data_IF_978752355189
#
_entry.id   IF_978752355189
#
_cell.length_a   1.000
_cell.length_b   1.000
_cell.length_c   1.000
_cell.angle_alpha   90.00
_cell.angle_beta   90.00
_cell.angle_gamma   90.00
#
_symmetry.space_group_name_H-M   'P 1'
#
loop_
_entity.id
_entity.type
_entity.pdbx_description
1 polymer ?
#
# COMPACT_ATOMS: atom_id res chain seq x y z
N UNK A 1 -52.39 -31.84 -45.88
CA UNK A 1 -51.72 -32.44 -45.12
C UNK A 1 -50.63 -31.30 -45.21
N UNK A 2 -50.38 -30.10 -44.23
CA UNK A 2 -49.38 -29.30 -44.36
C UNK A 2 -48.53 -29.68 -42.80
N UNK A 3 -47.22 -29.99 -43.43
CA UNK A 3 -46.08 -29.82 -42.14
C UNK A 3 -46.11 -28.50 -41.57
N UNK A 4 -46.17 -28.18 -40.42
CA UNK A 4 -44.82 -27.07 -40.13
C UNK A 4 -43.78 -27.25 -39.37
N UNK A 5 -42.72 -26.43 -40.05
CA UNK A 5 -41.76 -26.20 -39.77
C UNK A 5 -41.79 -25.60 -38.55
N UNK A 6 -40.73 -26.18 -37.63
CA UNK A 6 -40.53 -25.39 -36.23
C UNK A 6 -39.33 -24.05 -36.54
N UNK A 7 -39.68 -23.02 -36.31
CA UNK A 7 -38.75 -22.14 -36.24
C UNK A 7 -37.58 -22.83 -35.08
N UNK A 8 -35.84 -22.52 -35.47
CA UNK A 8 -34.88 -22.93 -35.20
C UNK A 8 -34.73 -21.64 -34.96
N UNK A 9 -34.52 -21.15 -33.80
CA UNK A 9 -34.46 -19.60 -33.14
C UNK A 9 -32.47 -19.65 -33.48
N UNK A 10 -31.63 -19.00 -34.92
CA UNK A 10 -30.29 -18.82 -34.18
C UNK A 10 -29.79 -18.11 -33.70
N UNK A 11 -29.65 -19.36 -32.58
CA UNK A 11 -28.71 -18.48 -31.39
C UNK A 11 -27.36 -18.09 -31.93
N UNK A 12 -27.34 -16.68 -32.20
CA UNK A 12 -25.93 -15.98 -32.53
C UNK A 12 -24.35 -16.61 -31.34
N UNK A 13 -23.76 -17.61 -32.64
CA UNK A 13 -22.78 -17.72 -31.97
C UNK A 13 -22.00 -17.14 -31.01
N UNK A 14 -21.66 -15.80 -31.16
CA UNK A 14 -20.99 -14.97 -30.27
C UNK A 14 -21.75 -14.39 -28.34
N UNK A 15 -23.21 -15.28 -28.53
CA UNK A 15 -23.82 -15.56 -27.11
C UNK A 15 -23.47 -16.78 -26.41
N UNK A 16 -22.72 -17.73 -26.86
CA UNK A 16 -22.23 -19.20 -25.86
C UNK A 16 -21.30 -18.16 -24.68
N UNK A 17 -21.39 -18.67 -23.32
CA UNK A 17 -21.05 -18.18 -22.62
C UNK A 17 -19.35 -18.68 -22.67
N UNK A 18 -19.08 -19.82 -23.27
CA UNK A 18 -17.63 -20.31 -23.77
C UNK A 18 -16.91 -19.25 -24.78
N UNK A 19 -17.49 -18.68 -25.57
CA UNK A 19 -17.15 -17.82 -26.74
C UNK A 19 -16.82 -16.48 -26.16
N UNK A 20 -17.53 -15.77 -24.97
CA UNK A 20 -17.51 -14.49 -24.53
C UNK A 20 -16.42 -15.06 -23.51
N UNK A 21 -16.28 -15.94 -22.68
CA UNK A 21 -14.49 -16.48 -22.10
C UNK A 21 -13.48 -16.78 -23.06
N UNK A 22 -13.91 -16.96 -24.39
CA UNK A 22 -12.81 -17.12 -25.11
C UNK A 22 -12.18 -15.66 -25.91
N UNK A 23 -13.25 -15.11 -26.20
CA UNK A 23 -13.07 -13.23 -26.64
C UNK A 23 -12.44 -12.85 -25.63
N UNK A 24 -12.72 -12.71 -23.90
CA UNK A 24 -12.33 -11.90 -22.84
C UNK A 24 -10.61 -12.57 -22.71
N UNK A 25 -10.48 -13.75 -23.30
CA UNK A 25 -8.96 -14.51 -23.21
C UNK A 25 -8.34 -13.96 -24.23
N UNK A 26 -9.07 -13.40 -25.14
CA UNK A 26 -8.02 -12.97 -26.60
C UNK A 26 -8.48 -11.47 -26.61
N UNK A 27 -9.13 -10.65 -26.24
CA UNK A 27 -8.99 -9.41 -26.06
C UNK A 27 -7.68 -8.98 -25.87
N UNK A 28 -6.81 -7.56 -26.36
CA UNK A 28 -6.00 -6.88 -26.23
C UNK A 28 -6.04 -6.86 -24.61
N UNK A 29 -4.77 -6.26 -23.68
CA UNK A 29 -4.68 -5.83 -22.92
C UNK A 29 -5.12 -4.59 -22.20
N UNK A 30 -5.78 -3.81 -21.55
CA UNK A 30 -6.12 -2.96 -21.34
C UNK A 30 -5.45 -2.16 -20.45
N UNK A 31 -5.34 -0.72 -21.17
CA UNK A 31 -3.91 0.68 -20.83
C UNK A 31 -3.24 0.05 -19.34
N UNK A 32 -4.04 -0.20 -18.58
CA UNK A 32 -3.59 -0.41 -16.82
C UNK A 32 -2.99 -2.07 -16.91
N UNK A 33 -3.45 -3.12 -17.99
CA UNK A 33 -2.89 -4.10 -17.82
C UNK A 33 -1.22 -4.46 -18.45
N UNK A 34 -1.25 -3.50 -19.23
CA UNK A 34 0.20 -2.84 -20.48
C UNK A 34 1.06 -2.09 -19.73
N UNK A 35 0.22 -0.96 -18.71
CA UNK A 35 1.35 -0.43 -17.83
C UNK A 35 1.88 -1.27 -16.88
N UNK A 36 1.12 -2.55 -16.45
CA UNK A 36 1.92 -3.41 -15.34
C UNK A 36 2.75 -3.85 -16.18
N UNK A 37 2.05 -5.00 -16.74
CA UNK A 37 3.14 -5.60 -18.14
C UNK A 37 4.71 -5.23 -18.14
N UNK A 38 4.37 -3.68 -18.79
CA UNK A 38 5.94 -3.03 -19.18
C UNK A 38 6.87 -2.70 -17.86
N UNK A 39 6.07 -1.92 -16.91
CA UNK A 39 6.38 -2.33 -15.69
C UNK A 39 7.45 -3.56 -14.87
N UNK A 40 6.86 -4.71 -15.38
CA UNK A 40 7.32 -6.16 -15.00
C UNK A 40 8.37 -6.23 -15.56
N UNK A 41 8.24 -6.28 -17.08
CA UNK A 41 9.02 -6.29 -18.00
C UNK A 41 10.39 -5.47 -17.72
N UNK A 42 10.22 -4.13 -17.57
CA UNK A 42 11.60 -3.07 -17.06
C UNK A 42 12.07 -3.70 -15.88
N UNK A 43 11.61 -3.79 -14.67
CA UNK A 43 12.31 -4.66 -13.22
C UNK A 43 12.90 -5.96 -13.25
N UNK A 44 12.45 -6.69 -14.45
CA UNK A 44 13.11 -8.43 -14.85
C UNK A 44 13.96 -8.02 -15.41
N UNK A 45 14.36 -7.07 -16.61
CA UNK A 45 15.60 -6.96 -16.82
C UNK A 45 16.60 -6.08 -16.28
N UNK A 46 15.98 -5.26 -15.61
CA UNK A 46 17.25 -4.85 -14.40
C UNK A 46 16.85 -4.68 -13.23
N UNK A 47 16.91 -6.09 -12.52
CA UNK A 47 16.14 -6.56 -11.08
C UNK A 47 17.55 -5.51 -9.70
N UNK A 48 17.93 -4.55 -10.37
CA UNK A 48 19.51 -3.96 -9.45
C UNK A 48 19.29 -2.68 -9.70
N UNK A 49 18.60 -2.28 -10.85
CA UNK A 49 18.27 -0.59 -11.05
C UNK A 49 16.94 -0.57 -9.97
N UNK A 50 17.18 -0.52 -8.31
CA UNK A 50 16.22 -0.21 -7.47
C UNK A 50 15.90 1.20 -7.17
N UNK A 51 14.80 1.51 -7.31
CA UNK A 51 14.35 3.14 -7.10
C UNK A 51 13.61 2.88 -5.16
N UNK A 52 14.74 2.50 -4.43
CA UNK A 52 14.50 2.83 -3.34
C UNK A 52 13.61 3.43 -2.17
N UNK A 53 12.72 2.62 -1.60
CA UNK A 53 11.22 3.57 -1.36
C UNK A 53 11.45 2.50 0.37
N UNK A 54 10.60 2.76 1.30
CA UNK A 54 10.23 2.42 2.76
C UNK A 54 9.33 2.86 3.37
N UNK A 55 8.84 1.47 4.02
CA UNK A 55 7.97 1.47 4.98
C UNK A 55 7.97 0.86 6.29
N UNK A 56 7.31 1.31 7.53
CA UNK A 56 7.32 1.42 8.42
C UNK A 56 6.54 -0.23 8.90
N UNK A 57 7.52 -1.16 9.15
CA UNK A 57 7.30 -2.30 9.98
C UNK A 57 5.99 -2.75 10.85
N UNK A 58 5.86 -1.50 11.37
CA UNK A 58 4.36 -1.57 12.13
C UNK A 58 3.12 -1.76 10.89
N UNK A 59 2.99 -1.09 10.12
CA UNK A 59 2.50 -0.16 9.33
C UNK A 59 2.65 -1.92 8.24
N UNK A 60 3.74 -2.56 7.92
CA UNK A 60 3.36 -3.62 7.02
C UNK A 60 2.80 -5.05 7.32
N UNK A 61 2.87 -5.08 9.11
CA UNK A 61 2.23 -6.36 9.77
C UNK A 61 0.95 -5.81 10.20
N UNK A 62 0.35 -4.54 10.19
CA UNK A 62 -0.74 -3.76 10.27
C UNK A 62 -1.17 -2.96 9.01
N UNK A 63 -2.37 -3.14 8.22
CA UNK A 63 -2.63 -2.05 7.59
C UNK A 63 -3.66 -1.42 7.63
N UNK A 64 -3.87 -0.08 7.01
CA UNK A 64 -4.65 0.30 6.86
C UNK A 64 -6.55 -0.14 6.30
N UNK A 65 -7.47 0.30 6.38
CA UNK A 65 -8.52 0.42 5.59
C UNK A 65 -7.98 -0.11 4.18
N UNK A 66 -8.99 -1.34 3.40
CA UNK A 66 -8.74 -0.88 2.09
C UNK A 66 -9.96 -0.18 1.45
N UNK A 67 -10.87 -0.50 1.73
CA UNK A 67 -12.20 0.71 1.28
C UNK A 67 -12.88 1.96 2.60
N UNK A 68 -13.28 2.59 2.49
CA UNK A 68 -14.00 3.51 3.27
C UNK A 68 -14.84 3.05 4.19
N UNK A 69 -14.70 2.76 5.41
CA UNK A 69 -15.14 2.40 6.65
C UNK A 69 -16.32 2.95 7.07
N UNK A 70 -16.20 4.32 6.43
CA UNK A 70 -17.55 5.06 7.18
C UNK A 70 -16.95 5.64 8.15
N UNK A 71 -18.38 6.55 8.73
CA UNK A 71 -18.07 7.68 9.94
C UNK A 71 -18.55 6.50 11.49
N UNK A 72 -19.52 5.58 10.61
CA UNK A 72 -20.53 4.82 12.32
C UNK A 72 -19.83 4.78 13.14
N UNK A 73 -18.23 4.56 13.62
CA UNK A 73 -17.38 4.27 14.16
C UNK A 73 -16.66 5.45 14.65
N UNK A 74 -16.57 5.67 16.33
CA UNK A 74 -15.32 6.49 16.20
C UNK A 74 -13.85 6.45 16.25
N UNK A 75 -13.62 5.03 15.75
CA UNK A 75 -12.07 4.65 15.92
C UNK A 75 -12.60 2.91 14.37
N UNK A 76 -10.92 3.07 13.97
CA UNK A 76 -11.19 1.97 13.40
C UNK A 76 -10.20 0.91 14.00
N UNK A 77 -10.14 -0.64 14.16
CA UNK A 77 -9.35 -1.45 14.57
C UNK A 77 -8.59 -2.45 14.01
N UNK A 78 -7.76 -3.01 13.86
CA UNK A 78 -6.84 -4.47 13.25
C UNK A 78 -6.27 -4.82 14.44
N UNK A 79 -6.43 -5.85 15.00
CA UNK A 79 -6.11 -7.01 15.82
C UNK A 79 -5.10 -7.92 14.54
N UNK A 80 -4.03 -8.30 15.01
CA UNK A 80 -3.04 -8.94 14.57
C UNK A 80 -2.28 -10.06 15.70
N UNK A 81 -2.50 -11.44 16.19
CA UNK A 81 -1.96 -11.60 17.26
C UNK A 81 -1.96 -10.75 18.85
N UNK A 82 -1.00 -10.44 19.13
CA UNK A 82 -1.08 -9.82 20.44
C UNK A 82 -0.48 -8.33 19.94
N UNK A 83 -0.70 -8.00 18.85
CA UNK A 83 -0.71 -6.45 17.76
C UNK A 83 -2.16 -5.79 17.88
N UNK A 84 -2.29 -4.67 17.85
CA UNK A 84 -3.74 -3.79 17.34
C UNK A 84 -2.76 -2.50 16.85
N UNK A 85 -3.24 -2.06 15.89
CA UNK A 85 -3.81 -0.95 15.81
C UNK A 85 -5.07 -0.09 15.21
N UNK A 86 -5.04 0.88 15.55
CA UNK A 86 -6.07 1.61 16.17
C UNK A 86 -5.90 2.92 15.04
N UNK A 87 -6.74 3.41 14.41
CA UNK A 87 -6.49 4.74 14.00
C UNK A 87 -8.13 5.60 14.37
N UNK A 88 -7.81 6.75 14.53
CA UNK A 88 -8.78 7.72 15.27
C UNK A 88 -9.10 9.03 13.57
N UNK A 89 -10.09 9.00 13.49
CA UNK A 89 -10.09 10.70 12.41
C UNK A 89 -9.86 11.88 12.89
N UNK A 90 -9.32 12.85 12.80
CA UNK A 90 -9.24 14.10 12.79
C UNK A 90 -10.89 14.77 12.72
N UNK A 91 -10.54 15.81 13.31
CA UNK A 91 -11.84 16.46 13.08
C UNK A 91 -11.80 17.82 12.52
N UNK A 92 -12.01 18.39 10.82
CA UNK A 92 -12.72 19.67 10.46
C UNK A 92 -13.08 20.64 11.65
N UNK A 93 -12.76 21.80 11.91
CA UNK A 93 -13.39 22.14 13.00
C UNK A 93 -14.50 23.66 12.10
N UNK A 94 -13.81 23.54 10.90
CA UNK A 94 -14.76 24.60 9.88
C UNK A 94 -16.23 23.85 9.86
N UNK A 95 -15.94 22.98 8.75
CA UNK A 95 -17.15 21.70 8.39
C UNK A 95 -17.85 21.30 10.07
N UNK A 96 -17.58 21.54 11.10
CA UNK A 96 -17.94 20.51 11.91
C UNK A 96 -18.32 18.81 11.49
N UNK A 97 -17.05 18.23 10.92
CA UNK A 97 -17.07 16.94 10.72
C UNK A 97 -16.40 16.55 10.94
N UNK A 98 -15.87 14.96 11.04
CA UNK A 98 -14.74 14.21 10.78
C UNK A 98 -14.25 14.41 9.26
N UNK A 99 -12.99 14.62 9.51
CA UNK A 99 -12.05 14.00 7.53
C UNK A 99 -12.05 12.26 7.48
N UNK A 100 -12.92 11.38 8.32
CA UNK A 100 -13.12 10.42 8.06
C UNK A 100 -11.54 9.72 8.35
N UNK A 101 -11.56 8.24 7.58
CA UNK A 101 -10.30 7.95 7.76
C UNK A 101 -9.95 7.57 6.42
N UNK A 102 -8.33 7.56 6.45
CA UNK A 102 -7.70 6.97 5.15
C UNK A 102 -7.37 5.88 4.90
N UNK A 103 -7.94 5.66 3.73
CA UNK A 103 -7.86 4.17 3.32
C UNK A 103 -7.95 4.05 1.45
N UNK A 104 -7.64 2.66 1.03
CA UNK A 104 -7.15 2.45 -0.28
C UNK A 104 -5.89 2.45 -0.74
N UNK A 105 -5.41 3.28 -1.88
CA UNK A 105 -4.16 2.66 -2.51
C UNK A 105 -3.39 4.14 -2.07
N UNK A 106 -3.69 5.50 -2.05
CA UNK A 106 -3.39 6.47 -1.94
C UNK A 106 -2.83 7.24 -0.79
N UNK A 107 -3.36 6.56 0.57
CA UNK A 107 -2.65 6.79 1.98
C UNK A 107 -1.35 5.74 2.10
N UNK A 108 -1.40 4.61 1.36
CA UNK A 108 -0.43 3.47 1.26
C UNK A 108 0.59 4.08 0.74
N UNK A 109 0.77 5.06 -0.36
CA UNK A 109 1.64 5.61 -1.41
C UNK A 109 2.34 6.62 -0.56
N UNK A 110 1.65 7.33 0.30
CA UNK A 110 1.33 8.91 1.15
C UNK A 110 2.74 8.21 2.01
N UNK A 111 2.60 6.85 2.69
CA UNK A 111 2.96 6.24 4.26
C UNK A 111 4.39 5.60 3.39
N UNK A 112 4.30 5.53 2.06
CA UNK A 112 6.26 4.87 1.77
C UNK A 112 6.84 6.14 1.05
N UNK A 113 5.83 6.94 0.68
CA UNK A 113 6.73 8.31 0.67
C UNK A 113 7.07 8.92 2.15
N UNK A 114 6.56 9.44 2.76
CA UNK A 114 6.79 9.96 4.13
C UNK A 114 7.96 8.97 4.61
N UNK A 115 7.54 7.80 4.82
CA UNK A 115 8.93 6.88 5.19
C UNK A 115 10.31 7.02 4.81
N UNK A 116 10.16 7.00 3.31
CA UNK A 116 11.22 7.48 2.57
C UNK A 116 11.70 8.45 2.82
N UNK A 117 11.07 9.24 2.93
CA UNK A 117 11.61 10.95 3.28
C UNK A 117 12.37 11.01 4.94
N UNK A 118 11.69 10.14 5.28
CA UNK A 118 11.99 10.03 6.88
C UNK A 118 13.65 9.40 6.55
N UNK A 119 13.63 8.15 6.21
CA UNK A 119 14.54 7.45 5.99
C UNK A 119 16.01 8.09 5.19
N UNK A 120 15.86 9.26 4.11
CA UNK A 120 16.65 10.13 3.28
C UNK A 120 17.30 10.91 4.30
N UNK A 121 16.90 11.72 5.65
CA UNK A 121 16.98 12.95 6.24
C UNK A 121 17.28 12.53 7.59
N UNK A 122 17.33 11.19 8.10
CA UNK A 122 17.29 11.10 9.54
C UNK A 122 18.96 11.21 9.73
N UNK A 123 20.13 10.99 9.25
CA UNK A 123 21.10 10.85 9.56
C UNK A 123 21.92 12.26 8.52
N UNK A 124 21.16 13.19 8.42
CA UNK A 124 21.73 14.39 8.24
C UNK A 124 22.21 15.11 9.62
N UNK A 125 23.34 15.18 9.84
CA UNK A 125 23.76 16.16 10.65
C UNK A 125 23.56 17.77 10.86
N UNK A 126 23.45 18.14 9.51
CA UNK A 126 22.96 19.79 9.54
C UNK A 126 21.61 19.91 9.43
N UNK A 127 20.92 19.33 10.29
CA UNK A 127 19.96 19.22 10.45
C UNK A 127 19.06 19.33 11.83
N UNK A 128 18.33 19.43 12.18
CA UNK A 128 17.71 19.77 13.76
C UNK A 128 16.92 18.61 13.83
N UNK A 129 16.15 18.25 14.61
CA UNK A 129 15.28 16.85 15.18
C UNK A 129 13.69 17.75 14.37
N UNK A 130 13.75 19.31 14.25
CA UNK A 130 12.49 19.40 13.70
C UNK A 130 12.38 19.79 12.39
N UNK A 131 13.56 20.25 11.72
CA UNK A 131 13.90 19.93 10.33
C UNK A 131 13.58 18.87 9.75
N UNK A 132 14.51 17.54 10.22
CA UNK A 132 14.33 16.36 10.13
C UNK A 132 12.73 15.81 10.07
N UNK A 133 12.12 16.27 11.14
CA UNK A 133 10.56 15.72 11.06
C UNK A 133 9.52 16.62 9.82
N UNK A 134 10.06 18.03 9.53
CA UNK A 134 9.33 18.70 8.59
C UNK A 134 9.59 18.11 7.15
N UNK A 135 8.46 17.95 6.29
CA UNK A 135 8.31 17.12 5.33
C UNK A 135 7.95 18.36 4.13
N UNK A 136 8.39 19.15 2.97
CA UNK A 136 7.89 19.36 2.01
C UNK A 136 7.53 18.38 0.74
N UNK A 137 6.21 19.00 1.03
CA UNK A 137 5.55 18.60 -0.35
C UNK A 137 6.15 18.44 -1.93
N UNK A 138 6.61 19.26 -2.35
CA UNK A 138 7.40 19.88 -3.69
C UNK A 138 6.86 20.94 -3.71
N UNK A 139 7.49 21.70 -5.33
CA UNK A 139 7.34 22.70 -5.59
C UNK A 139 5.64 22.84 -6.68
N UNK A 140 5.24 21.69 -6.94
CA UNK A 140 3.68 21.83 -7.40
C UNK A 140 3.02 20.29 -7.23
N UNK A 141 1.95 20.41 -7.14
CA UNK A 141 0.75 18.67 -7.00
C UNK A 141 1.41 18.17 -7.87
N UNK A 142 1.53 18.48 -9.29
CA UNK A 142 1.85 17.28 -10.24
C UNK A 142 3.35 16.31 -9.98
N UNK A 143 4.53 17.46 -9.46
CA UNK A 143 5.26 16.75 -8.78
C UNK A 143 5.28 16.20 -7.93
N UNK A 144 4.14 16.35 -6.77
CA UNK A 144 4.12 15.33 -5.49
C UNK A 144 3.57 13.93 -5.77
N UNK A 145 2.77 14.42 -7.11
CA UNK A 145 1.87 13.45 -7.36
C UNK A 145 2.98 12.38 -8.10
N UNK A 146 3.78 12.85 -8.88
CA UNK A 146 4.69 11.92 -9.24
C UNK A 146 5.59 10.99 -8.25
N UNK A 147 5.70 11.74 -7.35
CA UNK A 147 6.42 11.38 -6.07
C UNK A 147 6.30 10.34 -5.25
N UNK A 148 4.73 10.18 -5.21
CA UNK A 148 4.06 8.91 -4.71
C UNK A 148 3.45 8.04 -5.18
N UNK A 149 3.99 8.81 -6.97
CA UNK A 149 3.79 7.25 -7.79
C UNK A 149 2.58 7.72 -8.22
N UNK A 150 1.71 8.79 -8.58
CA UNK A 150 0.59 8.60 -9.07
C UNK A 150 0.99 9.40 -10.27
N UNK A 151 -0.53 9.55 -11.19
CA UNK A 151 -0.40 9.96 -12.49
C UNK A 151 -0.98 11.66 -12.40
N UNK A 152 -0.56 12.22 -12.73
CA UNK A 152 -0.92 14.12 -12.55
C UNK A 152 -2.17 14.31 -13.66
N UNK A 153 -1.98 13.50 -15.16
CA UNK A 153 -2.65 13.66 -15.82
C UNK A 153 -3.82 12.73 -16.14
N UNK A 154 -4.38 12.03 -15.05
CA UNK A 154 -5.64 11.80 -14.59
C UNK A 154 -7.01 12.85 -14.74
N UNK A 155 -7.10 13.62 -15.71
CA UNK A 155 -8.51 14.13 -15.47
C UNK A 155 -8.52 15.17 -14.35
N UNK A 156 -9.14 16.35 -14.44
CA UNK A 156 -9.50 17.46 -13.27
C UNK A 156 -11.10 16.87 -12.57
N UNK A 157 -11.66 15.72 -13.10
CA UNK A 157 -12.83 15.37 -12.62
C UNK A 157 -13.21 14.80 -11.08
N UNK A 158 -14.04 14.36 -10.37
CA UNK A 158 -14.31 13.84 -9.17
C UNK A 158 -13.80 12.74 -9.19
N UNK A 159 -13.13 12.08 -10.13
CA UNK A 159 -12.37 10.69 -9.54
C UNK A 159 -11.15 11.16 -10.52
N UNK A 160 -10.62 12.13 -10.34
CA UNK A 160 -9.36 12.76 -10.73
C UNK A 160 -8.16 11.81 -9.56
N UNK A 161 -7.24 12.31 -9.86
CA UNK A 161 -6.30 11.28 -8.93
C UNK A 161 -5.62 12.57 -8.10
N UNK A 162 -5.66 13.91 -8.28
CA UNK A 162 -5.48 15.06 -7.38
C UNK A 162 -6.53 15.28 -6.19
N UNK A 163 -7.93 15.34 -6.80
CA UNK A 163 -8.73 15.43 -5.61
C UNK A 163 -8.95 14.61 -4.19
N UNK A 164 -8.70 13.01 -4.93
CA UNK A 164 -8.92 11.71 -4.12
C UNK A 164 -7.28 12.23 -3.56
N UNK A 165 -6.14 12.43 -4.07
CA UNK A 165 -5.20 12.49 -3.17
C UNK A 165 -5.00 13.68 -2.39
N UNK A 166 -6.10 15.03 -2.41
CA UNK A 166 -6.05 15.86 -1.16
C UNK A 166 -6.76 14.93 -0.50
N UNK A 167 -8.23 14.36 -0.23
CA UNK A 167 -9.09 14.11 0.42
C UNK A 167 -8.45 12.65 1.33
N UNK A 168 -7.29 12.44 0.60
CA UNK A 168 -6.60 11.61 1.39
C UNK A 168 -5.19 11.96 2.57
N UNK A 169 -4.84 12.82 2.07
CA UNK A 169 -3.76 13.67 2.32
C UNK A 169 -4.73 14.43 3.80
N UNK A 170 -5.91 14.99 4.00
CA UNK A 170 -6.66 15.31 5.02
C UNK A 170 -6.97 14.43 5.75
N UNK A 171 -7.27 13.05 5.77
CA UNK A 171 -7.54 11.72 6.59
C UNK A 171 -6.44 11.51 7.24
N UNK A 172 -5.35 11.54 6.52
CA UNK A 172 -4.30 11.07 6.79
C UNK A 172 -3.16 11.27 7.81
N UNK A 173 -3.21 12.70 7.72
CA UNK A 173 -2.23 13.28 8.31
C UNK A 173 -3.03 14.50 10.00
N UNK A 174 -4.24 14.37 9.61
CA UNK A 174 -5.20 14.46 10.81
C UNK A 174 -5.96 13.62 11.65
N UNK A 175 -5.05 12.54 11.09
CA UNK A 175 -5.38 10.76 12.02
C UNK A 175 -3.94 10.78 13.12
N UNK A 176 -5.26 9.84 14.42
CA UNK A 176 -4.05 9.73 15.36
C UNK A 176 -3.91 8.18 15.08
N UNK A 177 -2.90 7.69 15.03
CA UNK A 177 -2.29 6.26 14.59
C UNK A 177 -2.11 5.40 16.37
N UNK A 178 -2.73 4.68 16.87
CA UNK A 178 -2.32 4.08 17.77
C UNK A 178 -2.08 2.41 17.55
N UNK A 179 -0.57 1.92 17.64
CA UNK A 179 -0.21 0.51 17.85
C UNK A 179 -0.11 0.15 19.30
N UNK A 180 -1.03 -0.84 19.56
CA UNK A 180 -0.76 -1.64 20.97
C UNK A 180 -0.46 -3.01 20.79
N UNK A 181 0.52 -3.53 22.06
CA UNK A 181 1.48 -4.70 22.01
C UNK A 181 0.89 -5.11 23.23
N UNK A 182 0.02 -6.60 23.28
CA UNK A 182 -0.40 -7.09 24.79
C UNK A 182 0.43 -8.00 24.97
N UNK A 183 1.41 -8.39 26.15
CA UNK A 183 2.30 -9.35 26.63
C UNK A 183 1.30 -10.15 27.48
N UNK A 184 1.15 -11.35 27.21
CA UNK A 184 0.33 -11.83 28.30
C UNK A 184 1.21 -13.56 29.11
N UNK A 185 1.81 -13.57 30.25
CA UNK A 185 2.75 -14.74 30.69
C UNK A 185 1.29 -15.14 31.97
N UNK A 186 1.51 -16.02 32.42
CA UNK A 186 0.54 -16.69 33.13
C UNK A 186 0.35 -16.28 34.34
N UNK A 187 0.47 -15.68 34.71
CA UNK A 187 -0.04 -14.21 36.24
C UNK A 187 0.00 -12.91 35.76
N UNK A 188 0.84 -12.25 34.74
CA UNK A 188 0.72 -10.87 34.01
C UNK A 188 0.44 -10.74 32.85
N UNK A 189 -0.79 -9.80 32.86
CA UNK A 189 -0.89 -9.54 31.71
C UNK A 189 -0.26 -7.62 31.63
N UNK A 190 0.73 -7.58 30.45
CA UNK A 190 1.19 -6.16 30.50
C UNK A 190 0.52 -5.50 28.72
N UNK A 191 0.89 -3.95 28.65
CA UNK A 191 0.06 -3.71 27.61
C UNK A 191 0.78 -2.32 27.54
N UNK A 192 1.31 -2.44 26.23
CA UNK A 192 2.59 -1.09 25.26
C UNK A 192 1.33 -0.77 24.66
N UNK A 193 1.29 0.85 24.35
CA UNK A 193 0.62 1.75 24.01
C UNK A 193 1.53 2.77 23.10
N UNK A 194 1.69 2.59 22.28
CA UNK A 194 2.16 3.99 21.41
C UNK A 194 1.63 4.74 20.49
N UNK A 195 0.61 5.91 20.73
CA UNK A 195 -0.03 6.54 20.52
C UNK A 195 0.48 8.09 19.54
N UNK A 196 0.20 8.31 18.41
CA UNK A 196 1.06 9.05 17.50
C UNK A 196 0.18 9.65 16.60
N UNK A 197 0.50 11.18 16.56
CA UNK A 197 0.01 11.53 15.79
C UNK A 197 0.41 11.84 14.15
N UNK A 198 -0.01 11.70 12.91
CA UNK A 198 0.64 11.33 11.71
C UNK A 198 1.23 13.00 11.58
N UNK A 199 0.74 14.16 11.18
CA UNK A 199 1.25 15.31 11.32
C UNK A 199 0.27 16.59 11.92
N UNK A 200 0.64 16.65 13.59
CA UNK A 200 -0.21 17.72 14.40
C UNK A 200 0.03 18.85 13.92
N UNK A 201 0.91 19.43 12.69
CA UNK A 201 1.02 20.45 12.63
C UNK A 201 0.99 20.33 10.45
N UNK A 202 0.58 21.10 9.92
CA UNK A 202 0.89 21.28 8.50
C UNK A 202 0.66 22.81 8.18
N UNK A 203 1.16 22.89 6.80
CA UNK A 203 0.45 24.57 5.41
C UNK A 203 0.34 23.38 4.34
N UNK A 204 -1.07 23.11 4.14
CA UNK A 204 -1.51 23.10 3.06
C UNK A 204 -2.36 24.13 2.08
N UNK A 205 -1.52 24.90 0.67
CA UNK A 205 -2.08 25.31 -0.01
C UNK A 205 -2.71 24.60 -1.28
N UNK A 206 -3.72 24.68 -1.73
CA UNK A 206 -4.53 24.36 -2.91
C UNK A 206 -5.55 25.55 -3.69
N UNK A 207 -5.07 25.61 -4.79
CA UNK A 207 -5.66 26.34 -5.94
C UNK A 207 -7.51 25.66 -6.17
N UNK A 208 -8.28 27.12 -5.22
CA UNK A 208 -9.44 26.47 -5.60
C UNK A 208 -10.51 26.31 -6.90
N UNK A 209 -9.75 27.43 -7.74
CA UNK A 209 -9.96 27.54 -9.17
C UNK A 209 -9.21 26.50 -9.82
N UNK A 210 -8.43 25.57 -9.59
CA UNK A 210 -7.83 24.64 -10.31
C UNK A 210 -7.64 23.68 -9.65
N UNK A 211 -8.12 22.69 -8.94
CA UNK A 211 -7.85 22.07 -7.40
C UNK A 211 -6.71 20.78 -8.40
N UNK A 212 -6.62 20.12 -9.53
CA UNK A 212 -6.11 19.36 -10.59
C UNK A 212 -4.54 20.14 -10.82
N UNK A 213 -4.46 21.37 -10.83
CA UNK A 213 -2.85 22.03 -11.12
C UNK A 213 -2.99 22.94 -10.11
N UNK A 214 -3.74 22.86 -8.67
CA UNK A 214 -3.17 23.27 -7.25
C UNK A 214 -1.72 23.66 -7.27
N UNK A 215 -1.22 24.27 -6.70
CA UNK A 215 -0.23 24.75 -6.57
C UNK A 215 0.28 23.77 -4.92
N UNK A 216 1.22 23.14 -4.84
CA UNK A 216 1.80 23.19 -3.50
C UNK A 216 2.54 24.19 -3.15
N UNK A 217 3.06 25.14 -3.64
CA UNK A 217 3.81 26.00 -3.35
C UNK A 217 4.16 26.49 -1.79
N UNK A 218 4.94 25.79 -0.81
CA UNK A 218 5.30 26.03 0.17
C UNK A 218 4.62 25.26 1.14
N UNK A 219 3.87 23.98 0.45
CA UNK A 219 2.67 23.15 1.62
C UNK A 219 3.78 22.28 1.97
N UNK A 220 4.10 22.07 3.36
CA UNK A 220 4.63 21.08 4.07
C UNK A 220 4.03 20.30 5.43
N UNK A 221 4.70 19.38 6.05
CA UNK A 221 3.86 18.49 7.08
C UNK A 221 5.09 18.46 8.44
N UNK A 222 4.94 18.60 9.71
CA UNK A 222 5.81 18.31 10.37
C UNK A 222 4.63 17.02 11.22
N UNK A 223 5.74 15.81 10.83
CA UNK A 223 5.45 14.45 11.75
C UNK A 223 5.77 14.93 12.90
N UNK A 224 4.50 13.96 13.95
CA UNK A 224 4.57 13.93 15.44
C UNK A 224 5.97 13.09 15.67
N UNK A 225 6.20 13.56 16.72
CA UNK A 225 8.17 12.95 16.97
C UNK A 225 7.63 11.46 17.45
N UNK A 226 6.78 10.89 17.79
CA UNK A 226 6.57 9.38 17.97
C UNK A 226 6.33 8.71 16.67
N UNK A 227 5.51 9.40 15.72
CA UNK A 227 5.43 8.65 14.09
C UNK A 227 6.69 9.02 13.83
N UNK A 228 7.10 10.25 13.80
CA UNK A 228 8.40 9.97 13.27
C UNK A 228 9.81 8.74 14.21
N UNK A 229 9.53 8.93 15.22
CA UNK A 229 10.53 7.56 16.12
C UNK A 229 10.06 6.59 15.03
N UNK A 230 9.12 5.86 14.83
CA UNK A 230 8.67 4.71 14.54
C UNK A 230 8.68 4.29 12.81
N UNK A 231 8.58 5.67 12.22
CA UNK A 231 9.34 5.54 10.72
C UNK A 231 10.70 4.84 11.12
N UNK A 232 11.38 6.09 11.70
CA UNK A 232 13.04 5.08 11.65
C UNK A 232 13.38 4.40 12.22
N UNK A 233 12.28 3.60 12.82
CA UNK A 233 12.66 2.16 13.43
C UNK A 233 12.56 1.21 12.19
N UNK A 234 13.69 0.04 12.11
CA UNK A 234 12.76 -1.04 11.54
C UNK A 234 12.41 -0.82 9.66
N UNK A 235 12.76 0.10 8.95
CA UNK A 235 11.97 0.44 7.96
C UNK A 235 12.05 -0.88 6.89
N UNK A 236 11.03 -1.71 6.04
CA UNK A 236 11.16 -2.12 5.47
C UNK A 236 11.54 -1.90 4.49
N UNK A 237 12.58 -1.96 3.48
CA UNK A 237 12.84 -1.92 2.13
C UNK A 237 12.35 -2.52 1.05
N UNK A 238 11.52 -1.22 -0.22
CA UNK A 238 10.58 -1.57 -1.30
C UNK A 238 11.18 -0.93 -2.36
N UNK A 239 11.09 -1.78 -3.35
CA UNK A 239 11.04 -1.23 -4.96
C UNK A 239 10.08 -0.46 -5.33
N UNK A 240 9.88 1.52 -5.40
CA UNK A 240 9.04 1.99 -5.93
C UNK A 240 8.27 1.89 -7.27
N UNK A 241 9.39 1.20 -8.45
CA UNK A 241 9.05 0.76 -9.39
C UNK A 241 7.81 -0.04 -9.20
N UNK A 242 7.55 -1.16 -8.20
CA UNK A 242 6.85 -1.99 -8.15
C UNK A 242 5.32 -1.72 -7.64
N UNK A 243 5.91 -0.56 -6.50
CA UNK A 243 4.98 0.21 -5.79
C UNK A 243 3.92 1.04 -6.76
N UNK A 244 4.51 1.64 -7.76
CA UNK A 244 3.83 2.29 -9.11
C UNK A 244 3.23 1.13 -9.99
N UNK A 245 3.68 -0.33 -10.02
CA UNK A 245 2.73 -0.99 -10.95
C UNK A 245 1.63 -1.48 -10.29
N UNK A 246 2.15 -1.77 -8.93
CA UNK A 246 0.57 -1.97 -8.13
C UNK A 246 -0.13 -0.97 -7.68
N UNK A 247 -0.46 -0.09 -7.95
CA UNK A 247 -0.75 1.47 -6.94
C UNK A 247 -2.41 1.67 -7.07
N UNK A 248 -2.61 0.45 -8.04
CA UNK A 248 -4.68 0.46 -8.72
C UNK A 248 -5.02 -1.07 -7.54
N UNK A 249 -4.20 -1.57 -6.45
CA UNK A 249 -4.79 -2.38 -5.51
C UNK A 249 -4.09 -2.11 -3.99
N UNK A 250 -4.93 -1.53 -3.04
CA UNK A 250 -4.44 -1.01 -1.95
C UNK A 250 -3.51 -2.72 -1.41
N UNK A 251 -4.31 -3.91 -1.22
CA UNK A 251 -4.36 -5.20 -1.09
C UNK A 251 -3.20 -5.87 -1.56
N UNK A 252 -2.51 -5.52 -2.64
CA UNK A 252 -1.49 -6.10 -3.49
C UNK A 252 0.07 -4.99 -2.85
N UNK A 253 -0.40 -3.79 -2.87
CA UNK A 253 0.51 -3.01 -2.23
C UNK A 253 1.13 -3.16 -0.68
N UNK A 254 0.06 -3.66 -0.07
CA UNK A 254 0.15 -4.35 1.57
C UNK A 254 0.96 -5.69 1.29
N UNK A 255 0.30 -6.89 0.21
CA UNK A 255 0.92 -7.99 0.08
C UNK A 255 2.55 -8.02 -0.18
N UNK A 256 3.13 -7.36 -1.57
CA UNK A 256 4.20 -6.46 -2.26
C UNK A 256 5.05 -5.87 -0.51
N UNK A 257 5.02 -4.95 0.61
CA UNK A 257 5.70 -5.13 1.46
C UNK A 257 5.80 -5.94 2.50
N UNK A 258 4.68 -6.43 2.72
CA UNK A 258 4.78 -8.31 3.90
C UNK A 258 5.21 -9.12 2.75
N UNK A 259 5.24 -9.19 1.65
CA UNK A 259 6.53 -9.88 1.10
C UNK A 259 7.88 -9.88 1.17
N UNK A 260 8.37 -8.59 1.11
CA UNK A 260 9.39 -7.85 1.16
C UNK A 260 9.81 -8.26 2.85
N UNK A 261 9.01 -7.95 3.61
CA UNK A 261 9.63 -8.37 4.98
C UNK A 261 10.09 -9.79 5.03
N UNK A 262 8.76 -10.41 4.67
CA UNK A 262 9.51 -11.87 5.21
C UNK A 262 10.46 -12.89 3.90
N UNK A 263 10.44 -12.10 2.93
CA UNK A 263 11.79 -12.03 2.50
C UNK A 263 13.36 -11.96 2.70
N UNK A 264 12.74 -10.61 3.70
CA UNK A 264 14.28 -10.40 4.76
C UNK A 264 14.15 -11.67 5.61
N UNK A 265 13.50 -11.73 6.03
CA UNK A 265 13.80 -13.20 7.10
C UNK A 265 14.52 -14.03 6.91
N UNK A 266 13.75 -14.58 5.51
CA UNK A 266 14.13 -15.80 4.76
C UNK A 266 15.65 -15.69 4.35
N UNK A 267 15.91 -14.85 3.86
CA UNK A 267 17.57 -14.52 2.80
C UNK A 267 18.30 -13.83 3.83
N UNK A 268 18.09 -12.89 4.76
CA UNK A 268 19.21 -12.47 5.77
C UNK A 268 19.04 -13.20 7.15
N UNK A 269 18.03 -14.28 7.25
CA UNK A 269 18.52 -15.05 8.82
C UNK A 269 17.98 -16.56 8.52
N UNK A 270 18.42 -16.59 7.23
CA UNK A 270 18.63 -17.89 6.40
C UNK A 270 17.79 -18.96 7.23
N UNK A 271 16.33 -18.34 7.00
CA UNK A 271 15.45 -19.37 7.60
C UNK A 271 14.75 -19.74 6.61
N UNK A 272 14.25 -21.27 6.98
CA UNK A 272 13.21 -21.90 5.70
C UNK A 272 12.00 -21.35 5.17
N UNK A 273 11.77 -21.69 4.09
CA UNK A 273 10.39 -21.29 3.53
C UNK A 273 9.09 -20.82 4.52
N UNK A 274 8.77 -19.82 4.51
CA UNK A 274 7.67 -19.84 5.55
C UNK A 274 6.57 -20.13 4.82
N UNK A 275 5.50 -20.80 5.61
CA UNK A 275 4.04 -21.27 5.86
C UNK A 275 3.37 -20.06 6.31
N UNK A 276 2.02 -19.44 5.17
CA UNK A 276 1.66 -18.55 6.03
C UNK A 276 -0.24 -19.16 5.22
N UNK A 277 -0.87 -19.36 6.74
CA UNK A 277 -2.38 -19.41 6.36
C UNK A 277 -2.99 -18.09 5.92
N UNK A 278 -4.10 -18.94 5.01
CA UNK A 278 -5.01 -17.17 4.64
C UNK A 278 -5.89 -17.07 5.56
N UNK A 279 -6.17 -17.82 6.69
CA UNK A 279 -6.55 -16.43 8.10
C UNK A 279 -5.71 -15.77 8.75
N UNK A 280 -4.85 -16.35 8.68
CA UNK A 280 -3.75 -15.17 9.58
C UNK A 280 -3.43 -14.50 8.32
N UNK A 281 -3.66 -14.41 7.54
CA UNK A 281 -2.82 -13.21 6.44
C UNK A 281 -4.32 -12.68 6.48
N UNK A 282 -5.52 -13.22 6.50
CA UNK A 282 -6.67 -12.14 6.10
C UNK A 282 -6.68 -11.77 7.47
N UNK A 283 -6.15 -11.87 8.55
CA UNK A 283 -6.61 -10.91 10.10
C UNK A 283 -5.38 -9.98 9.77
N UNK A 284 -4.33 -9.93 9.09
CA UNK A 284 -3.24 -8.95 9.28
C UNK A 284 -3.80 -8.20 8.13
N UNK A 285 -4.38 -8.39 6.79
CA UNK A 285 -4.52 -7.93 5.61
C UNK A 285 -6.07 -7.38 5.19
N UNK A 286 -6.46 -8.65 5.47
CA UNK A 286 -8.12 -8.29 5.05
C UNK A 286 -9.00 -7.59 5.68
N UNK A 287 -9.17 -6.50 5.44
CA UNK A 287 -9.96 -5.29 6.22
C UNK A 287 -11.36 -5.77 6.13
N UNK A 288 -12.06 -5.44 5.07
CA UNK A 288 -13.32 -5.49 5.00
C UNK A 288 -13.80 -6.92 4.19
N UNK A 289 -13.31 -8.40 4.42
CA UNK A 289 -13.47 -9.48 4.07
C UNK A 289 -14.40 -9.98 5.24
N UNK A 290 -15.17 -10.28 5.30
CA UNK A 290 -16.16 -11.37 6.01
C UNK A 290 -16.19 -12.38 5.38
N UNK A 291 -16.10 -12.76 4.11
CA UNK A 291 -15.54 -14.42 3.67
C UNK A 291 -14.60 -14.36 3.16
N UNK A 292 -13.97 -15.82 3.89
CA UNK A 292 -12.65 -16.13 3.71
C UNK A 292 -12.13 -16.82 2.53
N UNK A 293 -12.93 -17.09 1.71
CA UNK A 293 -13.11 -17.69 0.01
C UNK A 293 -12.38 -16.35 -0.94
N UNK A 294 -13.76 -15.38 -0.40
CA UNK A 294 -13.93 -14.26 -1.40
C UNK A 294 -11.97 -13.11 -1.09
N UNK A 295 -11.75 -13.41 0.40
CA UNK A 295 -10.46 -12.85 0.51
C UNK A 295 -9.42 -13.35 0.03
N UNK A 296 -9.16 -14.93 -0.03
CA UNK A 296 -8.40 -15.96 -0.56
C UNK A 296 -8.04 -15.80 -2.31
N UNK A 297 -9.39 -15.51 -2.86
CA UNK A 297 -9.31 -15.30 -3.93
C UNK A 297 -8.89 -14.25 -4.66
N UNK A 298 -9.19 -13.38 -4.11
CA UNK A 298 -8.25 -11.98 -4.21
C UNK A 298 -6.95 -11.86 -3.88
N UNK A 299 -6.59 -12.08 -3.03
CA UNK A 299 -5.45 -12.72 -2.50
C UNK A 299 -4.41 -13.47 -3.26
N UNK A 300 -4.91 -14.26 -4.04
CA UNK A 300 -4.48 -15.47 -4.79
C UNK A 300 -4.38 -14.25 -5.96
N UNK A 301 -4.97 -13.72 -6.45
CA UNK A 301 -4.83 -12.18 -7.60
C UNK A 301 -3.72 -11.49 -7.44
N UNK A 302 -3.51 -10.59 -6.16
CA UNK A 302 -3.11 -9.84 -5.94
C UNK A 302 -1.15 -11.19 -5.22
N UNK A 303 -1.31 -11.23 -5.01
CA UNK A 303 0.12 -12.53 -4.87
C UNK A 303 0.53 -12.95 -6.09
N UNK A 304 -0.28 -12.99 -7.20
CA UNK A 304 0.15 -13.90 -8.54
C UNK A 304 0.55 -12.18 -9.25
N UNK A 305 0.16 -10.73 -8.89
CA UNK A 305 0.79 -9.45 -9.03
C UNK A 305 2.29 -9.18 -9.14
N UNK A 306 2.56 -9.62 -7.47
CA UNK A 306 3.29 -9.10 -6.68
C UNK A 306 5.09 -10.46 -7.34
N UNK A 307 4.25 -12.04 -7.50
CA UNK A 307 5.26 -12.57 -8.20
C UNK A 307 6.18 -12.32 -9.31
N UNK A 308 4.86 -11.87 -9.93
CA UNK A 308 5.37 -11.44 -11.25
C UNK A 308 6.18 -10.04 -11.36
N UNK A 309 6.72 -8.95 -10.41
CA UNK A 309 7.23 -8.01 -10.58
C UNK A 309 8.49 -8.22 -9.23
N UNK A 310 8.52 -9.33 -8.93
CA UNK A 310 9.54 -9.58 -7.72
C UNK A 310 10.22 -10.38 -8.23
N UNK A 311 11.71 -10.27 -8.95
CA UNK A 311 12.57 -11.06 -9.23
C UNK A 311 12.94 -12.10 -7.66
N UNK A 312 13.18 -13.73 -8.33
CA UNK A 312 13.40 -14.62 -7.02
C UNK A 312 12.82 -14.71 -6.27
N UNK A 313 11.12 -14.39 -6.34
CA UNK A 313 9.82 -14.70 -5.18
C UNK A 313 9.59 -16.13 -6.31
N UNK A 314 9.51 -17.03 -5.28
CA UNK A 314 8.32 -18.21 -5.62
C UNK A 314 7.34 -18.41 -4.55
N UNK A 315 6.20 -18.51 -4.91
CA UNK A 315 4.85 -18.78 -3.75
C UNK A 315 4.44 -19.92 -4.44
N UNK A 316 4.66 -21.03 -3.45
CA UNK A 316 4.14 -22.47 -3.32
C UNK A 316 2.92 -22.52 -2.55
N UNK A 317 2.08 -24.12 -3.41
CA UNK A 317 0.79 -23.93 -2.86
C UNK A 317 0.88 -24.89 -1.77
N UNK A 318 -0.33 -24.76 -0.75
CA UNK A 318 0.07 -25.41 0.26
C UNK A 318 -1.58 -25.39 1.00
N UNK A 319 -1.99 -26.46 1.60
CA UNK A 319 -3.09 -26.71 2.02
C UNK A 319 -3.70 -25.88 3.37
N UNK A 320 -4.54 -24.95 3.19
CA UNK A 320 -4.96 -24.07 4.37
C UNK A 320 -4.02 -22.42 3.68
N UNK A 321 -3.64 -22.26 3.44
CA UNK A 321 -2.03 -21.26 2.39
C UNK A 321 -1.43 -21.50 1.65
N UNK A 322 -0.67 -20.89 1.38
CA UNK A 322 0.38 -20.93 1.15
C UNK A 322 1.98 -20.54 1.62
N UNK A 323 3.07 -20.96 0.71
CA UNK A 323 4.52 -20.98 0.97
C UNK A 323 5.28 -19.38 0.72
N UNK A 324 6.40 -19.15 1.06
CA UNK A 324 6.69 -18.08 0.72
C UNK A 324 8.16 -18.43 0.65
N UNK A 325 8.81 -17.96 -0.82
CA UNK A 325 10.33 -18.86 -1.12
C UNK A 325 11.11 -17.52 -1.69
N UNK A 326 12.56 -17.10 -1.09
CA UNK A 326 12.85 -16.05 -1.68
C UNK A 326 14.24 -16.06 -1.88
N UNK A 327 14.82 -15.97 -3.56
CA UNK A 327 16.60 -16.52 -3.41
C UNK A 327 16.75 -15.12 -3.69
N UNK A 328 16.26 -14.24 -3.22
CA UNK A 328 17.11 -12.41 -3.47
C UNK A 328 16.38 -11.93 -2.67
N UNK A 329 16.52 -10.22 -2.39
CA UNK A 329 15.79 -9.15 -1.71
C UNK A 329 15.38 -8.46 -2.40
N UNK A 330 14.02 -7.84 -2.77
CA UNK A 330 13.45 -6.98 -3.65
C UNK A 330 14.49 -5.66 -3.75
N UNK A 331 15.03 -5.30 -2.49
CA UNK A 331 15.91 -4.20 -2.19
C UNK A 331 17.11 -4.88 -2.44
N UNK A 332 18.50 -5.32 -2.74
CA UNK A 332 19.47 -5.42 -2.68
C UNK A 332 20.21 -4.25 -1.70
N UNK A 333 20.71 -5.30 -0.36
CA UNK A 333 21.68 -4.37 0.68
C UNK A 333 22.27 -3.75 -0.11
N UNK A 334 23.35 -2.69 0.44
CA UNK A 334 24.30 -1.77 0.12
C UNK A 334 25.67 -2.64 0.37
N UNK A 335 26.28 -3.56 -0.56
CA UNK A 335 27.64 -3.99 0.14
C UNK A 335 28.50 -2.83 0.93
N UNK A 336 28.67 -2.73 1.82
CA UNK A 336 29.79 -2.16 2.45
C UNK A 336 31.13 -2.38 1.82
N UNK A 337 31.47 -1.79 1.31
CA UNK A 337 33.14 -2.26 0.60
C UNK A 337 33.67 -1.33 1.83
N UNK A 338 34.00 -2.58 2.24
CA UNK A 338 35.58 -2.41 3.88
C UNK A 338 36.72 -1.70 2.47
N UNK A 339 36.98 -0.81 1.96
CA UNK A 339 38.73 -0.06 1.80
C UNK A 339 39.37 -0.62 3.10
N UNK A 340 39.78 -1.73 2.95
CA UNK A 340 41.25 -2.06 4.11
C UNK A 340 42.32 -1.24 3.34
N UNK A 341 42.57 -0.10 3.67
CA UNK A 341 43.24 0.54 4.00
C UNK A 341 44.96 -0.11 4.58
#
# INVERSE_FOLDING_TARGET
MTKKRGDGELVQVGELPMMKQLAKKLAPPTKAQQEFINAAVVIRTDPDAVERAFMARQLVLCTLPHSDPGDANPRWLRRTGNSSLIIQPGWDGQEDKSFGYPFGSIPRLLLFWITTEVQRTKNRENMTDLEKRTLQLGRSLNDFMRAVGLNPYTGGGKRGDGKRLHGQMDRLFNSRITFQQTAEDVNIKGRHSLNMEVAPESELWWDVRQPAQGSLWNSWIRLGEDFYKALVLLPVPVDMRALRALKRSPLALDLYAWICYRSFVIVQKQQPPQFTAWEVLMRQLGTDYTDPDNFKKKASKALAKVKTIYPGLSIGKAKGGFTVHATRLAVPQKTVTTISS
#
